data_IF_368000032269
#
_entry.id   IF_368000032269
#
_cell.length_a   1.000
_cell.length_b   1.000
_cell.length_c   1.000
_cell.angle_alpha   90.00
_cell.angle_beta   90.00
_cell.angle_gamma   90.00
#
_symmetry.space_group_name_H-M   'P 1'
#
loop_
_entity.id
_entity.type
_entity.pdbx_description
1 polymer ?
#
# COMPACT_ATOMS: atom_id res chain seq x y z
N UNK A 1 -18.79 24.42 32.75
CA UNK A 1 -20.27 23.98 33.02
C UNK A 1 -20.73 24.71 31.35
N UNK A 2 -21.00 23.95 29.98
CA UNK A 2 -21.72 24.37 28.70
C UNK A 2 -22.96 24.23 28.45
N UNK A 3 -23.39 25.34 27.80
CA UNK A 3 -24.73 25.62 26.96
C UNK A 3 -24.27 25.05 25.64
N UNK A 4 -25.57 24.96 25.01
CA UNK A 4 -25.74 25.16 23.36
C UNK A 4 -26.91 26.06 23.25
N UNK A 5 -26.69 26.87 22.00
CA UNK A 5 -27.39 27.95 21.61
C UNK A 5 -28.71 27.49 20.98
N UNK A 6 -29.57 27.92 21.26
CA UNK A 6 -31.14 27.36 20.22
C UNK A 6 -30.84 28.05 18.96
N UNK A 7 -31.99 27.60 18.14
CA UNK A 7 -32.18 27.95 16.44
C UNK A 7 -31.91 29.66 16.40
N UNK A 8 -31.89 30.46 16.95
CA UNK A 8 -31.81 31.92 16.95
C UNK A 8 -30.69 31.83 17.60
N UNK A 9 -29.65 31.39 17.81
CA UNK A 9 -28.32 31.69 18.05
C UNK A 9 -28.77 32.08 19.69
N UNK A 10 -29.38 32.24 20.45
CA UNK A 10 -29.69 32.28 21.82
C UNK A 10 -29.16 31.32 22.85
N UNK A 11 -28.35 32.07 23.98
CA UNK A 11 -27.99 31.05 25.33
C UNK A 11 -28.01 31.62 26.42
N UNK A 12 -28.05 30.79 27.45
CA UNK A 12 -28.13 31.37 28.63
C UNK A 12 -27.33 30.80 29.41
N UNK A 13 -26.21 31.03 31.07
CA UNK A 13 -25.19 30.63 31.28
C UNK A 13 -25.29 31.39 33.13
N UNK A 14 -25.29 30.64 33.86
CA UNK A 14 -24.96 31.28 35.30
C UNK A 14 -23.11 31.09 35.19
N UNK A 15 -22.47 32.52 35.29
CA UNK A 15 -21.27 32.51 35.44
C UNK A 15 -21.07 33.51 36.35
N UNK A 16 -20.05 33.69 36.89
CA UNK A 16 -19.49 34.80 37.98
C UNK A 16 -18.53 35.50 36.92
N UNK A 17 -18.85 37.50 37.72
CA UNK A 17 -18.25 38.65 36.51
C UNK A 17 -16.70 38.03 36.36
N UNK A 18 -16.19 37.39 37.52
CA UNK A 18 -14.51 36.98 36.98
C UNK A 18 -14.32 35.94 35.76
N UNK A 19 -15.31 34.59 35.28
CA UNK A 19 -15.38 34.08 34.48
C UNK A 19 -15.26 34.11 32.39
N UNK A 20 -14.23 33.38 32.36
CA UNK A 20 -14.19 33.46 30.98
C UNK A 20 -14.80 32.19 30.08
N UNK A 21 -15.75 33.14 29.35
CA UNK A 21 -16.10 31.98 28.30
C UNK A 21 -15.66 31.61 27.05
N UNK A 22 -15.53 30.51 26.87
CA UNK A 22 -15.23 29.97 25.28
C UNK A 22 -16.30 29.94 24.32
N UNK A 23 -16.74 30.53 23.23
CA UNK A 23 -17.53 30.48 21.99
C UNK A 23 -16.70 29.29 20.88
N UNK A 24 -17.47 28.49 20.14
CA UNK A 24 -17.07 27.47 19.75
C UNK A 24 -18.39 27.40 18.56
N UNK A 25 -17.68 27.52 17.45
CA UNK A 25 -18.76 26.89 16.50
C UNK A 25 -18.39 26.33 15.42
N UNK A 26 -18.52 25.34 14.57
CA UNK A 26 -17.77 24.76 13.41
C UNK A 26 -17.75 25.34 12.39
N UNK A 27 -16.47 25.80 11.54
CA UNK A 27 -16.32 26.73 10.53
C UNK A 27 -15.91 28.27 10.88
N UNK A 28 -16.20 28.48 12.60
CA UNK A 28 -15.77 29.76 13.44
C UNK A 28 -14.77 29.80 13.98
N UNK A 29 -13.66 30.68 13.87
CA UNK A 29 -12.32 31.16 15.24
C UNK A 29 -13.02 30.99 16.87
N UNK A 30 -12.54 30.04 17.32
CA UNK A 30 -12.99 30.05 19.11
C UNK A 30 -12.84 31.39 19.13
N UNK A 31 -14.01 32.20 20.42
CA UNK A 31 -13.69 33.09 20.80
C UNK A 31 -13.73 33.20 22.47
N UNK A 32 -12.62 33.80 23.31
CA UNK A 32 -12.75 33.94 24.68
C UNK A 32 -13.09 35.17 25.14
N UNK A 33 -14.24 35.17 25.93
CA UNK A 33 -15.01 36.60 26.07
C UNK A 33 -14.95 36.51 27.84
N UNK A 34 -14.18 37.71 28.46
CA UNK A 34 -14.60 37.75 29.91
C UNK A 34 -16.11 38.46 30.14
N UNK A 35 -17.02 37.72 31.19
CA UNK A 35 -18.00 38.48 31.19
C UNK A 35 -18.12 39.39 32.24
N UNK A 36 -17.36 40.35 33.03
CA UNK A 36 -17.28 41.73 33.58
C UNK A 36 -19.06 41.73 34.26
N UNK A 37 -19.14 42.86 34.17
CA UNK A 37 -20.57 43.16 35.13
C UNK A 37 -21.70 43.19 34.01
N UNK A 38 -21.11 42.24 32.62
CA UNK A 38 -22.39 42.28 31.58
C UNK A 38 -23.61 41.40 31.98
N UNK A 39 -24.87 41.65 31.51
CA UNK A 39 -26.04 40.75 31.80
C UNK A 39 -26.12 39.98 30.87
N UNK A 40 -25.85 40.60 29.47
CA UNK A 40 -26.08 40.37 27.99
C UNK A 40 -25.05 40.45 27.26
N UNK A 41 -24.56 39.56 26.50
CA UNK A 41 -22.97 39.42 25.64
C UNK A 41 -24.12 39.57 24.19
N UNK A 42 -23.46 39.98 23.47
CA UNK A 42 -24.05 40.42 21.77
C UNK A 42 -22.32 39.97 21.49
N UNK A 43 -22.47 38.14 20.80
CA UNK A 43 -20.88 37.60 20.09
C UNK A 43 -21.20 37.45 18.72
N UNK A 44 -20.20 38.36 18.22
CA UNK A 44 -19.84 38.33 16.72
C UNK A 44 -18.66 37.06 16.75
N UNK A 45 -18.93 36.01 15.88
CA UNK A 45 -17.87 34.90 15.69
C UNK A 45 -17.42 35.15 14.47
N UNK A 46 -16.32 35.44 14.05
CA UNK A 46 -15.34 35.43 12.50
C UNK A 46 -15.40 34.13 11.78
N UNK A 47 -15.47 33.56 10.61
CA UNK A 47 -15.48 32.87 10.36
C UNK A 47 -13.96 32.08 10.24
N UNK A 48 -13.84 30.97 10.40
CA UNK A 48 -12.59 31.09 10.49
C UNK A 48 -12.13 29.87 8.73
N UNK A 49 -11.38 31.16 8.19
CA UNK A 49 -10.55 31.22 6.97
C UNK A 49 -9.62 30.36 6.96
N UNK A 50 -8.81 29.83 8.26
CA UNK A 50 -8.52 28.59 7.90
C UNK A 50 -9.16 27.65 7.85
N UNK A 51 -10.37 27.21 7.71
CA UNK A 51 -11.36 26.25 7.24
C UNK A 51 -10.43 26.19 5.72
N UNK A 52 -9.32 24.88 5.83
CA UNK A 52 -8.60 24.56 4.61
C UNK A 52 -9.36 24.49 3.64
N UNK A 53 -9.46 25.36 2.30
CA UNK A 53 -9.47 25.59 1.18
C UNK A 53 -8.99 24.65 0.51
N UNK A 54 -9.38 23.12 -0.15
CA UNK A 54 -9.03 21.97 -0.19
C UNK A 54 -8.15 22.45 -1.35
N UNK A 55 -7.00 22.82 -0.97
CA UNK A 55 -5.75 23.08 -2.23
C UNK A 55 -5.93 21.76 -3.24
N UNK A 56 -6.17 21.84 -4.44
CA UNK A 56 -5.45 20.83 -5.39
C UNK A 56 -4.19 21.40 -6.13
N UNK A 57 -2.95 20.38 -6.17
CA UNK A 57 -2.03 20.29 -6.36
C UNK A 57 -2.19 20.14 -8.22
N UNK A 58 -2.07 21.09 -9.19
CA UNK A 58 -2.38 20.99 -10.50
C UNK A 58 -0.60 21.10 -11.33
N UNK A 59 -0.63 21.13 -12.31
CA UNK A 59 0.31 20.93 -13.39
C UNK A 59 1.19 21.59 -12.81
N UNK A 60 2.99 21.45 -12.72
CA UNK A 60 3.84 22.26 -12.23
C UNK A 60 3.81 22.81 -10.81
N UNK A 61 3.11 21.95 -10.13
CA UNK A 61 3.30 22.11 -8.42
C UNK A 61 1.96 23.57 -8.63
N UNK A 62 1.93 24.00 -9.11
CA UNK A 62 0.66 24.92 -9.10
C UNK A 62 -0.73 24.22 -7.84
N UNK A 63 -1.02 24.92 -6.85
CA UNK A 63 -1.67 24.94 -6.29
C UNK A 63 -3.07 26.00 -6.21
N UNK A 64 -4.13 25.26 -6.79
CA UNK A 64 -5.33 25.93 -7.16
C UNK A 64 -6.45 25.56 -6.00
N UNK A 65 -7.62 26.37 -5.56
CA UNK A 65 -8.58 26.39 -4.58
C UNK A 65 -9.15 25.19 -5.47
N UNK A 66 -9.98 23.97 -5.50
CA UNK A 66 -10.69 22.97 -5.73
C UNK A 66 -11.92 23.65 -5.91
N UNK A 67 -12.78 24.69 -5.49
CA UNK A 67 -13.36 25.45 -6.12
C UNK A 67 -13.25 26.25 -7.09
N UNK A 68 -12.14 26.20 -7.28
CA UNK A 68 -11.76 27.31 -8.80
C UNK A 68 -11.77 26.36 -10.21
N UNK A 69 -11.64 25.16 -9.95
CA UNK A 69 -10.94 24.09 -11.07
C UNK A 69 -12.25 23.89 -12.10
N UNK A 70 -12.36 24.06 -12.95
CA UNK A 70 -13.05 23.35 -13.95
C UNK A 70 -12.99 22.19 -14.65
N UNK A 71 -13.51 21.39 -13.66
CA UNK A 71 -12.94 19.89 -14.07
C UNK A 71 -13.14 18.76 -12.97
N UNK A 72 -13.72 17.48 -13.33
CA UNK A 72 -13.64 16.77 -12.18
C UNK A 72 -12.06 16.14 -11.91
N UNK A 73 -12.24 16.73 -10.40
CA UNK A 73 -10.37 16.12 -9.45
C UNK A 73 -11.23 15.45 -8.32
N UNK A 74 -10.24 15.39 -7.98
CA UNK A 74 -10.30 14.43 -6.66
C UNK A 74 -9.36 14.47 -5.63
N UNK A 75 -8.88 14.68 -4.46
CA UNK A 75 -8.36 15.17 -4.14
C UNK A 75 -8.31 13.93 -2.17
N UNK A 76 -7.56 13.21 -1.99
CA UNK A 76 -7.83 12.17 -0.88
C UNK A 76 -6.21 12.48 -0.24
N UNK A 77 -6.81 12.10 1.12
CA UNK A 77 -5.66 12.46 1.95
C UNK A 77 -4.93 10.95 2.37
N UNK A 78 -3.49 10.12 2.46
CA UNK A 78 -3.42 8.75 2.56
C UNK A 78 -3.66 8.52 3.74
N UNK A 79 -4.39 9.20 4.91
CA UNK A 79 -4.58 8.69 6.59
C UNK A 79 -6.10 7.52 5.75
N UNK A 80 -7.10 7.98 4.63
CA UNK A 80 -7.84 7.54 4.29
C UNK A 80 -7.54 6.36 3.16
N UNK A 81 -6.11 5.86 3.05
CA UNK A 81 -5.73 4.96 2.16
C UNK A 81 -5.04 3.88 3.21
N UNK A 82 -5.31 4.17 4.43
CA UNK A 82 -4.74 3.17 5.34
C UNK A 82 -4.84 1.70 5.78
N UNK A 83 -4.09 1.01 4.70
CA UNK A 83 -4.15 -0.34 4.37
C UNK A 83 -3.21 -0.97 5.08
N UNK A 84 -2.72 -2.71 6.15
CA UNK A 84 -1.84 -3.34 5.96
C UNK A 84 -1.09 -3.75 4.73
N UNK A 85 -1.08 -2.52 4.04
CA UNK A 85 -0.29 -3.19 2.60
C UNK A 85 0.81 -2.98 1.98
N UNK A 86 2.10 -3.43 1.97
CA UNK A 86 3.16 -3.56 1.48
C UNK A 86 3.25 -2.73 0.19
N UNK A 87 2.30 -2.89 -0.84
CA UNK A 87 2.41 -1.76 -1.87
C UNK A 87 0.71 -0.90 -2.27
N UNK A 88 1.38 0.42 -2.88
CA UNK A 88 0.31 1.55 -2.51
C UNK A 88 -0.91 1.67 -3.00
N UNK A 89 -0.46 1.02 -4.38
CA UNK A 89 -1.50 0.73 -5.41
C UNK A 89 -2.43 -0.48 -4.59
N UNK A 90 -2.16 -0.95 -4.04
CA UNK A 90 -3.79 -2.21 -3.73
C UNK A 90 -4.67 -1.33 -3.11
N UNK A 91 -4.17 -0.60 -2.03
CA UNK A 91 -5.01 0.74 -1.59
C UNK A 91 -5.82 1.49 -2.03
N UNK A 92 -5.67 1.27 -3.51
CA UNK A 92 -6.59 1.97 -4.28
C UNK A 92 -7.89 1.52 -5.03
N UNK A 93 -8.12 0.08 -4.55
CA UNK A 93 -9.19 -0.36 -4.84
C UNK A 93 -10.37 -0.06 -3.73
N UNK A 94 -11.43 0.69 -4.59
CA UNK A 94 -12.61 0.89 -3.77
C UNK A 94 -12.47 2.13 -3.01
N UNK A 95 -11.50 2.87 -2.69
CA UNK A 95 -11.10 3.93 -2.19
C UNK A 95 -10.98 5.49 -2.74
N UNK A 96 -10.50 5.30 -4.25
CA UNK A 96 -10.57 6.37 -5.05
C UNK A 96 -11.38 6.34 -6.26
N UNK A 97 -12.75 6.68 -6.01
CA UNK A 97 -13.23 7.41 -6.69
C UNK A 97 -12.86 7.75 -8.48
N UNK A 98 -13.74 7.03 -9.45
CA UNK A 98 -12.91 6.52 -10.62
C UNK A 98 -11.90 5.68 -10.87
N UNK A 99 -11.24 5.50 -9.88
CA UNK A 99 -9.43 4.59 -10.29
C UNK A 99 -10.23 2.87 -9.91
N UNK A 100 -10.05 2.22 -11.66
CA UNK A 100 -10.62 0.76 -10.82
C UNK A 100 -8.91 0.07 -10.81
N UNK A 101 -9.04 -0.50 -9.60
CA UNK A 101 -7.95 -1.23 -9.57
C UNK A 101 -7.88 -2.80 -9.06
N UNK A 102 -7.13 -3.36 -9.62
CA UNK A 102 -6.72 -4.60 -10.23
C UNK A 102 -5.46 -5.42 -8.98
N UNK A 103 -5.35 -6.51 -8.32
CA UNK A 103 -4.43 -7.29 -7.90
C UNK A 103 -4.87 -8.74 -8.48
N UNK A 104 -3.63 -9.13 -9.44
CA UNK A 104 -3.50 -10.52 -9.98
C UNK A 104 -2.65 -11.62 -8.57
N UNK A 105 -2.07 -10.60 -8.02
CA UNK A 105 -0.84 -11.85 -7.30
C UNK A 105 -0.76 -11.08 -5.75
N UNK A 106 -0.71 -12.09 -4.84
CA UNK A 106 0.02 -11.31 -3.42
C UNK A 106 0.99 -12.42 -3.10
N UNK A 107 1.80 -12.37 -4.16
CA UNK A 107 3.20 -12.94 -4.38
C UNK A 107 4.16 -11.72 -3.59
N UNK A 108 5.15 -11.52 -2.82
CA UNK A 108 5.85 -10.66 -2.59
C UNK A 108 7.01 -9.94 -3.97
N UNK A 109 6.58 -8.41 -4.07
CA UNK A 109 7.24 -8.23 -5.48
C UNK A 109 6.65 -8.67 -6.73
N UNK A 110 5.55 -9.04 -6.53
CA UNK A 110 4.02 -8.98 -7.44
C UNK A 110 3.10 -8.64 -6.95
N UNK A 111 3.07 -8.18 -5.75
CA UNK A 111 1.45 -7.94 -5.60
C UNK A 111 0.78 -6.62 -5.53
N UNK A 112 1.71 -5.91 -6.29
CA UNK A 112 0.64 -4.81 -6.97
C UNK A 112 -0.41 -4.75 -7.78
N UNK A 113 -1.14 -3.55 -7.63
CA UNK A 113 -2.20 -3.62 -8.40
C UNK A 113 -1.92 -3.00 -9.76
N UNK A 114 -2.30 -3.35 -10.54
CA UNK A 114 -2.63 -2.32 -11.61
C UNK A 114 -3.95 -1.62 -11.38
N UNK A 115 -4.04 -0.35 -12.02
CA UNK A 115 -5.14 0.58 -12.03
C UNK A 115 -5.18 1.50 -12.95
N UNK A 116 -6.40 1.78 -13.38
CA UNK A 116 -6.94 2.42 -14.57
C UNK A 116 -7.93 3.81 -14.13
N UNK A 117 -7.68 4.70 -14.79
CA UNK A 117 -8.89 5.74 -14.19
C UNK A 117 -9.86 6.26 -15.07
N UNK A 118 -11.37 5.86 -15.07
CA UNK A 118 -11.95 5.53 -15.44
C UNK A 118 -12.55 4.31 -16.01
N UNK A 119 -11.44 3.05 -16.44
CA UNK A 119 -11.25 1.94 -17.07
C UNK A 119 -10.82 2.01 -18.43
N UNK A 120 -10.62 0.56 -19.17
CA UNK A 120 -9.40 0.70 -20.01
C UNK A 120 -9.86 1.53 -21.09
N UNK A 121 -8.79 2.97 -21.56
CA UNK A 121 -9.37 3.53 -23.01
C UNK A 121 -9.51 2.65 -24.58
N UNK A 122 -8.38 2.01 -24.25
CA UNK A 122 -8.04 1.30 -25.68
C UNK A 122 -7.95 -0.22 -25.66
N UNK A 123 -7.88 -0.89 -26.53
CA UNK A 123 -7.65 -1.86 -27.11
C UNK A 123 -6.39 -2.69 -26.99
N UNK A 124 -5.38 -1.81 -27.71
CA UNK A 124 -3.91 -2.22 -28.80
C UNK A 124 -2.95 -1.09 -28.03
N UNK A 125 -3.03 -0.22 -27.02
CA UNK A 125 -2.76 1.08 -26.77
C UNK A 125 -1.74 0.91 -24.95
N UNK A 126 -1.38 1.97 -24.48
CA UNK A 126 -1.12 2.33 -23.59
C UNK A 126 -2.04 2.71 -22.19
N UNK A 127 -2.25 1.69 -21.77
CA UNK A 127 -3.45 2.00 -20.66
C UNK A 127 -3.09 2.75 -19.34
N UNK A 128 -2.04 2.69 -19.10
CA UNK A 128 -1.61 3.00 -17.45
C UNK A 128 -1.80 4.35 -17.86
N UNK A 129 -2.53 5.56 -16.05
CA UNK A 129 -2.56 7.07 -16.39
C UNK A 129 -1.32 7.12 -16.28
N UNK A 130 -0.56 8.86 -16.18
CA UNK A 130 0.24 9.53 -15.99
C UNK A 130 0.26 9.58 -14.40
N UNK A 131 1.49 9.09 -13.74
CA UNK A 131 1.63 9.58 -12.48
C UNK A 131 2.90 10.42 -12.19
N UNK A 132 2.22 11.40 -11.84
CA UNK A 132 3.34 12.76 -11.34
C UNK A 132 3.93 12.47 -9.79
N UNK A 133 4.88 12.36 -9.62
CA UNK A 133 5.17 12.97 -8.28
C UNK A 133 5.92 13.94 -7.70
N UNK A 134 5.67 14.67 -6.98
CA UNK A 134 6.20 16.45 -6.64
C UNK A 134 6.14 17.25 -8.28
N UNK A 135 5.80 16.67 -9.47
CA UNK A 135 5.90 17.44 -10.27
C UNK A 135 7.23 16.42 -11.39
N UNK A 136 7.40 15.65 -10.95
CA UNK A 136 8.24 14.42 -11.98
C UNK A 136 7.32 13.41 -12.07
N UNK A 137 7.60 12.83 -13.49
CA UNK A 137 7.31 11.27 -14.07
C UNK A 137 7.40 10.32 -13.66
N UNK A 138 6.71 9.43 -13.13
CA UNK A 138 7.19 8.15 -12.41
C UNK A 138 7.10 7.00 -12.88
N UNK A 139 7.07 5.56 -13.24
CA UNK A 139 6.55 4.41 -13.13
C UNK A 139 5.59 4.15 -12.67
N UNK A 140 4.80 3.85 -12.58
CA UNK A 140 4.20 2.35 -11.34
C UNK A 140 4.45 1.78 -10.42
N UNK A 141 5.45 0.84 -11.00
CA UNK A 141 6.70 0.55 -10.31
C UNK A 141 7.04 1.46 -8.98
N UNK A 142 7.36 2.82 -9.39
CA UNK A 142 8.17 3.36 -8.30
C UNK A 142 6.81 4.31 -7.48
N UNK A 143 5.95 4.30 -8.19
CA UNK A 143 4.79 4.18 -7.12
C UNK A 143 4.46 3.61 -5.64
N UNK A 144 4.27 1.95 -6.30
CA UNK A 144 3.95 0.88 -5.73
C UNK A 144 5.26 0.93 -4.32
N UNK A 145 6.50 1.04 -4.41
CA UNK A 145 7.90 1.25 -3.80
C UNK A 145 7.99 2.57 -2.94
N UNK A 146 6.91 3.23 -3.00
CA UNK A 146 6.86 4.26 -2.00
C UNK A 146 6.31 4.16 -1.00
N UNK A 147 6.78 4.92 0.17
CA UNK A 147 6.22 4.40 1.70
C UNK A 147 4.68 5.73 2.03
N UNK A 148 3.55 5.04 1.83
CA UNK A 148 2.63 5.98 2.26
C UNK A 148 2.46 7.01 3.46
N UNK A 149 3.67 7.27 4.40
CA UNK A 149 3.75 7.98 5.14
C UNK A 149 4.45 9.07 4.77
N UNK A 150 5.25 8.96 3.61
CA UNK A 150 5.41 10.26 2.83
C UNK A 150 5.00 11.62 2.42
N UNK A 151 3.38 10.50 1.68
CA UNK A 151 2.81 11.21 1.01
C UNK A 151 1.49 12.09 1.65
N UNK A 152 1.37 13.49 1.38
CA UNK A 152 0.39 13.90 1.84
C UNK A 152 -0.74 14.40 0.69
N UNK A 153 -0.97 13.84 -0.01
CA UNK A 153 -2.53 13.57 -0.90
C UNK A 153 -2.06 13.43 -2.22
N UNK A 154 -3.26 12.37 -2.82
CA UNK A 154 -3.12 12.09 -3.91
C UNK A 154 -4.08 13.36 -4.90
N UNK A 155 -4.20 13.46 -5.84
CA UNK A 155 -5.28 14.34 -7.00
C UNK A 155 -5.15 13.62 -7.84
N UNK A 156 -6.22 13.01 -8.38
CA UNK A 156 -6.77 12.54 -9.83
C UNK A 156 -7.46 13.21 -10.13
N UNK A 157 -7.18 13.77 -11.85
CA UNK A 157 -7.30 14.52 -12.73
C UNK A 157 -8.29 13.50 -13.71
N UNK A 158 -9.13 13.51 -13.98
CA UNK A 158 -10.30 12.64 -14.97
C UNK A 158 -10.97 12.88 -16.34
N UNK A 159 -11.08 14.52 -16.40
CA UNK A 159 -11.26 15.04 -17.27
C UNK A 159 -10.10 15.61 -18.39
N UNK A 160 -10.77 15.88 -19.25
CA UNK A 160 -9.68 16.16 -20.55
C UNK A 160 -9.12 17.84 -20.38
N UNK A 161 -9.72 18.33 -19.96
CA UNK A 161 -10.23 19.84 -19.13
C UNK A 161 -8.84 20.23 -18.19
N UNK A 162 -9.01 19.46 -17.14
CA UNK A 162 -8.03 18.81 -16.21
C UNK A 162 -6.67 18.53 -16.77
N UNK A 163 -6.37 17.85 -17.42
CA UNK A 163 -5.37 16.62 -17.98
C UNK A 163 -4.92 17.89 -19.79
N UNK A 164 -5.69 18.96 -19.72
CA UNK A 164 -5.17 19.07 -21.25
C UNK A 164 -3.42 19.61 -20.86
N UNK A 165 -3.10 19.94 -19.61
CA UNK A 165 -1.90 20.77 -19.41
C UNK A 165 -0.95 19.40 -19.66
N UNK A 166 -1.23 18.45 -19.94
CA UNK A 166 -0.50 17.19 -19.85
C UNK A 166 -0.51 16.44 -21.32
N UNK A 167 -0.96 17.10 -22.16
CA UNK A 167 -1.28 16.60 -23.32
C UNK A 167 -1.44 15.14 -23.74
N UNK A 168 -0.98 14.88 -24.85
CA UNK A 168 -1.47 13.03 -25.16
C UNK A 168 -0.95 11.85 -23.74
N UNK A 169 -0.09 12.20 -23.25
CA UNK A 169 0.42 11.72 -22.04
C UNK A 169 -0.73 11.32 -21.21
N UNK A 170 -1.55 12.46 -21.16
CA UNK A 170 -2.60 12.37 -20.02
C UNK A 170 -3.91 12.12 -20.49
N UNK A 171 -4.14 11.64 -21.68
CA UNK A 171 -5.19 10.69 -22.08
C UNK A 171 -5.83 9.40 -21.38
N UNK A 172 -4.92 9.28 -20.70
CA UNK A 172 -5.68 8.02 -19.62
C UNK A 172 -5.55 8.32 -18.16
N UNK A 173 -5.80 9.84 -18.33
CA UNK A 173 -5.93 10.66 -17.27
C UNK A 173 -4.57 10.43 -16.20
N UNK A 174 -4.28 11.41 -15.40
CA UNK A 174 -3.30 12.22 -14.57
C UNK A 174 -3.40 11.69 -13.38
N UNK A 175 -2.57 11.16 -12.53
CA UNK A 175 -2.30 10.67 -10.96
C UNK A 175 -1.47 11.72 -9.98
N UNK A 176 -1.67 12.67 -9.67
CA UNK A 176 -0.33 13.71 -9.33
C UNK A 176 -0.54 13.16 -7.48
N UNK A 177 0.89 12.91 -7.28
CA UNK A 177 1.09 12.49 -5.86
C UNK A 177 2.16 13.31 -4.99
N UNK A 178 2.18 13.91 -4.26
CA UNK A 178 2.10 15.12 -3.04
C UNK A 178 2.92 14.45 -2.29
N UNK A 179 4.46 14.96 -1.64
CA UNK A 179 5.02 14.25 -0.54
C UNK A 179 4.66 15.78 0.42
N UNK A 180 4.55 14.88 2.18
CA UNK A 180 4.53 16.08 2.79
C UNK A 180 5.73 17.04 2.91
N UNK A 181 5.47 18.05 2.85
CA UNK A 181 6.51 19.56 2.91
C UNK A 181 6.55 19.58 4.82
N UNK A 182 7.67 20.55 5.12
CA UNK A 182 7.72 21.17 6.46
C UNK A 182 6.53 22.16 7.20
N UNK A 183 6.63 22.54 8.29
CA UNK A 183 5.34 23.01 9.01
C UNK A 183 5.84 24.33 9.48
N UNK A 184 5.30 25.33 9.57
CA UNK A 184 6.00 26.51 10.79
C UNK A 184 5.67 25.78 12.26
N UNK A 185 6.21 25.46 12.82
CA UNK A 185 5.97 24.91 14.17
C UNK A 185 7.29 25.08 15.14
N UNK A 186 6.46 25.32 16.32
CA UNK A 186 7.30 25.87 17.13
C UNK A 186 7.80 25.16 17.93
N UNK A 187 8.02 23.66 17.41
CA UNK A 187 8.00 22.37 18.32
C UNK A 187 8.37 21.09 16.95
N UNK A 188 9.58 20.17 16.74
CA UNK A 188 9.17 19.27 15.27
C UNK A 188 8.09 18.12 15.61
N UNK A 189 7.68 17.64 15.32
CA UNK A 189 6.29 16.91 14.96
C UNK A 189 7.30 15.43 14.73
N UNK A 190 8.21 14.34 15.35
CA UNK A 190 8.45 13.45 15.25
C UNK A 190 7.53 12.13 15.26
N UNK A 191 7.31 11.21 14.14
CA UNK A 191 6.72 10.14 14.21
C UNK A 191 7.53 8.91 13.93
N UNK A 192 7.52 7.86 14.90
CA UNK A 192 7.83 6.48 14.29
C UNK A 192 6.47 5.67 14.55
N UNK A 193 6.99 4.56 13.24
CA UNK A 193 6.08 3.60 13.02
C UNK A 193 6.54 2.41 12.65
N UNK A 194 6.00 1.04 13.70
CA UNK A 194 6.83 -0.22 12.84
C UNK A 194 5.49 -1.18 12.52
N UNK A 195 5.30 -1.65 11.85
CA UNK A 195 4.44 -2.76 11.39
C UNK A 195 4.92 -3.93 11.24
N UNK A 196 4.51 -4.90 11.96
CA UNK A 196 4.41 -6.57 11.51
C UNK A 196 3.09 -7.08 11.10
N UNK A 197 3.75 -7.65 9.93
CA UNK A 197 2.34 -8.88 8.79
C UNK A 197 2.47 -9.65 8.82
N UNK A 198 1.50 -10.69 9.34
CA UNK A 198 1.31 -12.06 8.62
C UNK A 198 0.42 -11.95 7.54
N UNK A 199 0.95 -13.37 6.47
CA UNK A 199 0.22 -13.50 5.26
C UNK A 199 0.06 -14.87 4.94
N UNK A 200 -0.91 -15.45 4.79
CA UNK A 200 -1.49 -16.70 4.81
C UNK A 200 -2.34 -17.19 3.36
N UNK A 201 -1.74 -18.25 2.66
CA UNK A 201 -2.77 -18.68 1.46
C UNK A 201 -4.07 -18.75 2.05
N UNK A 202 -5.60 -17.87 1.23
CA UNK A 202 -6.59 -18.62 1.48
C UNK A 202 -7.13 -19.28 1.47
N UNK A 203 -6.67 -20.28 0.49
CA UNK A 203 -6.55 -21.55 -0.27
C UNK A 203 -5.65 -22.47 0.00
N UNK A 204 -4.90 -24.15 -0.11
CA UNK A 204 -3.72 -24.76 -0.26
C UNK A 204 -4.65 -25.74 -1.21
N UNK A 205 -3.99 -26.11 -2.25
CA UNK A 205 -4.09 -27.29 -2.29
C UNK A 205 -4.38 -28.63 -1.72
N UNK A 206 -5.29 -29.80 -1.86
CA UNK A 206 -5.17 -30.66 -0.91
C UNK A 206 -5.05 -32.14 -2.06
N UNK A 207 -4.12 -32.70 -1.77
CA UNK A 207 -3.71 -34.04 -2.16
C UNK A 207 -3.70 -35.46 -1.38
N UNK A 208 -4.02 -36.10 -2.65
CA UNK A 208 -3.90 -37.62 -2.04
C UNK A 208 -2.92 -38.53 -1.59
N UNK A 209 -2.56 -38.93 -0.84
CA UNK A 209 -1.37 -40.32 -0.31
C UNK A 209 -1.10 -40.48 -1.43
N UNK A 210 0.62 -41.04 -1.68
CA UNK A 210 0.91 -41.91 -2.36
C UNK A 210 0.66 -43.43 -3.01
N UNK A 211 -0.29 -43.85 -1.88
CA UNK A 211 -0.54 -45.43 -2.04
C UNK A 211 -1.84 -45.06 -2.80
N UNK A 212 -3.53 -44.23 -2.65
CA UNK A 212 -4.08 -43.68 -3.16
C UNK A 212 -4.07 -43.20 -4.41
N UNK A 213 -2.71 -42.44 -4.96
CA UNK A 213 -2.19 -41.62 -5.99
C UNK A 213 -2.08 -43.21 -6.74
N UNK A 214 -1.47 -44.02 -6.64
CA UNK A 214 -0.80 -45.09 -7.40
C UNK A 214 -2.28 -46.20 -8.00
N UNK A 215 -3.12 -46.39 -6.60
CA UNK A 215 -4.58 -47.05 -7.04
C UNK A 215 -5.19 -46.70 -8.13
N UNK A 216 -5.37 -45.00 -7.94
CA UNK A 216 -6.66 -43.82 -9.00
C UNK A 216 -5.77 -43.96 -10.39
N UNK A 217 -4.58 -43.98 -10.36
CA UNK A 217 -3.24 -44.17 -11.63
C UNK A 217 -3.96 -45.51 -12.13
N UNK A 218 -3.58 -46.60 -11.44
CA UNK A 218 -3.66 -48.24 -12.27
C UNK A 218 -5.35 -48.51 -12.46
N UNK A 219 -6.47 -47.64 -11.82
CA UNK A 219 -7.43 -47.56 -12.55
C UNK A 219 -7.98 -46.87 -13.53
N UNK A 220 -7.36 -46.23 -13.49
CA UNK A 220 -7.41 -44.74 -14.75
C UNK A 220 -6.73 -45.97 -15.98
N UNK A 221 -5.51 -46.40 -15.46
CA UNK A 221 -4.97 -47.29 -17.06
C UNK A 221 -6.25 -48.29 -17.58
N UNK A 222 -6.01 -48.69 -16.22
CA UNK A 222 -7.19 -50.01 -16.76
C UNK A 222 -8.59 -49.77 -17.31
N UNK A 223 -9.20 -48.54 -16.89
CA UNK A 223 -10.27 -48.10 -18.20
C UNK A 223 -10.15 -47.52 -19.41
N UNK A 224 -8.56 -47.08 -19.76
CA UNK A 224 -8.10 -46.80 -20.69
C UNK A 224 -7.82 -47.80 -21.59
N UNK A 225 -7.83 -48.95 -21.33
CA UNK A 225 -7.13 -50.17 -22.14
C UNK A 225 -5.63 -49.78 -22.62
N UNK A 226 -5.35 -49.26 -21.43
CA UNK A 226 -3.96 -48.53 -22.55
C UNK A 226 -2.94 -49.71 -22.14
N UNK A 227 -3.54 -51.05 -21.28
CA UNK A 227 -1.65 -51.88 -20.98
C UNK A 227 -1.50 -51.93 -19.51
N UNK A 228 -0.54 -52.47 -19.38
CA UNK A 228 -0.10 -53.29 -17.80
C UNK A 228 -0.52 -52.14 -16.88
N UNK A 229 -0.88 -52.31 -15.55
CA UNK A 229 -0.87 -51.76 -14.26
C UNK A 229 0.87 -51.11 -14.17
N UNK A 230 0.83 -49.66 -13.58
CA UNK A 230 2.13 -48.91 -13.16
C UNK A 230 2.90 -49.72 -12.28
N UNK A 231 1.79 -49.83 -11.50
CA UNK A 231 2.18 -49.76 -9.93
C UNK A 231 1.40 -51.27 -9.02
N UNK A 232 2.43 -52.11 -9.03
CA UNK A 232 1.84 -52.87 -8.10
C UNK A 232 1.44 -53.28 -7.33
N UNK A 233 1.16 -53.78 -6.49
CA UNK A 233 -0.13 -54.22 -4.79
C UNK A 233 1.17 -54.27 -3.98
N UNK A 234 1.86 -54.83 -3.84
CA UNK A 234 3.48 -54.70 -2.97
C UNK A 234 3.71 -53.49 -3.35
N UNK A 235 4.00 -52.48 -4.25
CA UNK A 235 4.18 -51.25 -3.73
C UNK A 235 2.97 -49.94 -3.13
N UNK A 236 2.15 -50.30 -3.54
CA UNK A 236 0.86 -49.69 -2.75
C UNK A 236 1.01 -50.22 -1.51
N UNK A 237 1.04 -50.88 -1.09
CA UNK A 237 1.06 -51.54 0.45
C UNK A 237 2.03 -51.51 1.30
N UNK A 238 3.42 -51.26 0.47
CA UNK A 238 4.38 -50.50 1.17
C UNK A 238 4.59 -49.41 1.68
N UNK A 239 4.08 -48.43 0.56
CA UNK A 239 4.02 -47.25 0.53
C UNK A 239 2.53 -46.94 1.67
N UNK A 240 1.44 -47.20 1.91
CA UNK A 240 0.50 -47.15 2.54
C UNK A 240 1.27 -47.31 4.47
N UNK A 241 1.85 -48.62 4.07
CA UNK A 241 2.49 -49.04 5.66
C UNK A 241 3.86 -48.08 6.21
N UNK A 242 4.01 -47.12 5.06
CA UNK A 242 4.65 -45.94 5.26
C UNK A 242 6.30 -46.91 5.61
N UNK A 243 6.45 -47.99 5.24
CA UNK A 243 8.14 -48.67 4.79
C UNK A 243 9.28 -48.00 4.75
N UNK A 244 10.21 -48.02 4.21
CA UNK A 244 11.68 -47.38 3.82
C UNK A 244 11.08 -46.49 2.94
N UNK A 245 11.06 -44.64 2.96
CA UNK A 245 10.37 -43.74 2.36
C UNK A 245 11.59 -43.88 1.15
N UNK A 246 12.92 -44.59 1.10
CA UNK A 246 13.51 -44.45 -0.34
C UNK A 246 13.54 -45.30 -1.11
N UNK A 247 12.78 -46.61 -0.60
CA UNK A 247 11.72 -47.74 -1.43
C UNK A 247 10.91 -47.09 -1.89
N UNK A 248 9.42 -47.05 -0.87
CA UNK A 248 8.29 -46.44 -0.95
C UNK A 248 8.16 -45.01 -0.59
N UNK A 249 8.72 -44.20 -1.47
CA UNK A 249 8.47 -42.88 -1.15
C UNK A 249 6.71 -42.62 -1.16
N UNK A 250 6.68 -41.20 -0.56
CA UNK A 250 5.01 -40.86 -0.33
C UNK A 250 5.26 -39.26 0.17
N UNK A 251 5.26 -38.55 -1.25
CA UNK A 251 5.92 -37.14 -0.70
C UNK A 251 4.71 -36.04 -1.29
N UNK A 252 4.15 -35.22 -0.44
CA UNK A 252 3.54 -34.08 -0.71
C UNK A 252 4.73 -32.79 -1.11
N UNK A 253 4.33 -32.75 -2.19
CA UNK A 253 5.57 -31.64 -2.46
C UNK A 253 5.26 -29.99 -2.58
N UNK A 254 4.11 -29.79 -2.52
CA UNK A 254 3.44 -28.75 -1.65
C UNK A 254 3.89 -28.06 -0.43
N UNK A 255 3.72 -29.47 0.44
CA UNK A 255 3.81 -28.80 2.14
C UNK A 255 5.47 -29.08 1.84
N UNK A 256 6.70 -29.80 1.06
CA UNK A 256 7.97 -30.07 1.07
C UNK A 256 8.60 -28.71 0.80
N UNK A 257 7.65 -27.97 0.00
CA UNK A 257 8.41 -26.50 -0.91
C UNK A 257 7.93 -25.46 -0.13
N UNK A 258 6.57 -25.47 0.30
CA UNK A 258 5.79 -24.22 0.96
C UNK A 258 6.26 -23.94 2.44
N UNK A 259 5.88 -23.15 2.91
CA UNK A 259 5.57 -22.33 4.17
C UNK A 259 4.04 -22.51 4.21
N UNK A 260 3.24 -22.34 5.72
CA UNK A 260 1.97 -21.93 6.22
C UNK A 260 1.56 -20.35 6.06
N UNK A 261 2.89 -20.28 6.34
CA UNK A 261 2.87 -18.27 6.61
C UNK A 261 4.52 -17.73 6.62
N UNK A 262 4.10 -16.34 5.53
CA UNK A 262 5.28 -15.56 5.69
C UNK A 262 4.68 -14.42 6.34
N UNK A 263 6.01 -13.72 6.71
CA UNK A 263 5.72 -12.49 7.71
C UNK A 263 6.60 -11.36 6.65
N UNK A 264 6.19 -9.95 7.23
CA UNK A 264 6.98 -8.67 6.56
C UNK A 264 6.66 -7.60 7.68
N UNK A 265 7.61 -6.96 7.95
CA UNK A 265 7.82 -5.68 8.64
C UNK A 265 8.06 -4.80 7.59
N UNK A 266 7.63 -3.57 8.41
CA UNK A 266 7.94 -2.11 7.90
C UNK A 266 8.58 -1.23 9.08
N UNK A 267 9.25 -0.38 9.33
CA UNK A 267 9.63 0.46 9.84
C UNK A 267 9.68 1.99 9.27
N UNK A 268 9.42 2.84 9.68
CA UNK A 268 9.11 4.66 9.06
C UNK A 268 9.49 5.25 10.78
N UNK A 269 10.23 6.24 10.19
CA UNK A 269 10.57 7.28 10.79
C UNK A 269 10.81 7.88 10.14
N UNK A 270 9.89 9.79 10.81
CA UNK A 270 9.63 10.85 9.81
C UNK A 270 9.93 11.91 11.18
N UNK A 271 10.44 12.73 10.45
CA UNK A 271 10.15 14.31 11.42
C UNK A 271 9.70 15.61 10.55
N UNK A 272 9.07 16.65 10.96
CA UNK A 272 8.91 17.51 10.35
C UNK A 272 8.58 19.00 11.19
N UNK A 273 9.10 20.07 10.31
CA UNK A 273 9.47 20.92 11.27
C UNK A 273 9.82 22.15 10.51
N UNK A 274 9.97 23.15 11.42
CA UNK A 274 10.52 24.45 10.59
C UNK A 274 10.02 25.86 11.06
N UNK A 275 10.56 26.90 10.46
CA UNK A 275 9.95 27.99 11.12
C UNK A 275 9.73 29.13 9.92
N UNK A 276 9.91 30.62 10.26
CA UNK A 276 9.37 31.50 9.51
C UNK A 276 9.81 31.25 7.42
N UNK A 277 11.22 30.86 7.73
CA UNK A 277 11.86 31.16 6.84
C UNK A 277 12.90 29.70 5.91
N UNK A 278 12.84 28.86 6.40
CA UNK A 278 12.72 27.28 6.35
C UNK A 278 11.67 26.22 7.17
N UNK A 279 11.52 25.79 6.18
CA UNK A 279 10.36 24.55 6.56
C UNK A 279 11.04 23.10 6.01
N UNK A 280 11.07 21.48 6.96
CA UNK A 280 11.60 20.72 6.08
C UNK A 280 11.12 19.60 6.93
N UNK A 281 10.96 18.69 6.03
CA UNK A 281 10.17 17.15 5.85
C UNK A 281 11.60 16.25 5.78
N UNK A 282 11.56 15.13 6.30
CA UNK A 282 12.60 14.19 6.32
C UNK A 282 12.00 13.11 6.67
N UNK A 283 11.89 11.72 5.96
CA UNK A 283 11.96 10.15 6.40
C UNK A 283 12.44 9.07 6.03
N UNK A 284 12.89 7.88 6.73
CA UNK A 284 13.73 7.37 6.24
C UNK A 284 12.45 5.73 6.65
N UNK A 285 12.39 4.99 5.78
CA UNK A 285 11.42 3.73 6.07
C UNK A 285 12.10 2.20 5.58
N UNK A 286 12.32 1.57 5.98
CA UNK A 286 12.33 0.41 5.72
C UNK A 286 11.38 -1.04 5.76
N UNK A 287 11.37 -1.59 4.84
CA UNK A 287 10.58 -2.64 4.68
C UNK A 287 11.34 -3.86 4.12
N UNK A 288 10.69 -5.56 4.76
CA UNK A 288 11.42 -6.24 4.51
C UNK A 288 9.84 -7.14 4.10
N UNK A 289 9.90 -8.01 3.41
CA UNK A 289 8.75 -9.01 2.54
C UNK A 289 9.82 -10.36 2.29
N UNK A 290 8.94 -11.76 2.94
CA UNK A 290 9.38 -12.38 2.73
C UNK A 290 8.35 -13.30 1.84
N UNK A 291 8.75 -14.18 1.00
CA UNK A 291 8.03 -15.16 0.25
C UNK A 291 7.79 -16.63 1.33
N UNK A 292 6.85 -17.08 0.37
CA UNK A 292 6.00 -18.62 0.91
C UNK A 292 7.26 -19.75 0.56
N UNK A 293 8.05 -19.73 -0.40
CA UNK A 293 9.38 -20.90 -0.21
C UNK A 293 9.74 -21.01 1.00
N UNK A 294 10.26 -22.34 1.34
CA UNK A 294 10.79 -23.27 2.23
C UNK A 294 12.37 -23.36 1.53
N UNK A 295 13.03 -22.01 2.60
CA UNK A 295 14.81 -22.45 2.02
C UNK A 295 15.61 -23.14 2.58
N UNK A 296 15.30 -24.50 2.00
CA UNK A 296 15.84 -26.06 1.93
C UNK A 296 17.50 -26.12 1.63
N UNK A 297 17.39 -25.02 0.66
CA UNK A 297 18.30 -24.65 -0.20
C UNK A 297 19.89 -24.79 0.44
N UNK A 298 19.51 -24.11 1.58
CA UNK A 298 21.15 -23.15 2.64
C UNK A 298 21.00 -24.66 3.54
N UNK A 299 20.47 -25.92 3.34
CA UNK A 299 21.09 -26.86 4.36
C UNK A 299 22.22 -27.28 3.43
N UNK A 300 22.15 -27.28 2.25
CA UNK A 300 23.19 -27.52 0.89
C UNK A 300 23.96 -26.39 0.41
N UNK A 301 23.66 -25.44 0.32
CA UNK A 301 24.26 -24.63 -0.38
C UNK A 301 24.42 -23.16 0.24
N UNK A 302 25.01 -21.87 -0.13
CA UNK A 302 24.93 -21.05 0.61
C UNK A 302 23.71 -19.44 -0.19
N UNK A 303 23.36 -19.85 -0.76
CA UNK A 303 22.51 -19.11 -1.53
C UNK A 303 20.85 -19.42 -0.89
N UNK A 304 20.11 -18.15 -0.76
CA UNK A 304 18.88 -17.96 -0.55
C UNK A 304 17.38 -18.65 -1.75
N UNK A 305 16.70 -19.66 -2.05
CA UNK A 305 15.75 -19.57 -3.03
C UNK A 305 14.71 -19.39 -2.65
N UNK A 306 14.20 -18.60 -1.65
CA UNK A 306 12.86 -18.19 -1.36
C UNK A 306 13.03 -16.72 -1.89
N UNK A 307 11.57 -16.14 -1.99
CA UNK A 307 11.51 -14.61 -2.40
C UNK A 307 12.14 -13.96 -0.94
N UNK A 308 12.84 -12.74 -1.23
CA UNK A 308 12.88 -11.89 -0.01
C UNK A 308 13.46 -10.20 -0.61
N UNK A 309 12.89 -9.40 -0.04
CA UNK A 309 12.53 -8.16 -0.66
C UNK A 309 13.42 -7.43 0.46
N UNK A 310 14.41 -6.33 0.53
CA UNK A 310 14.70 -5.37 1.20
C UNK A 310 14.22 -4.10 0.26
N UNK A 311 13.41 -3.15 1.21
CA UNK A 311 13.11 -1.23 0.48
C UNK A 311 13.74 -0.59 1.58
N UNK A 312 14.55 0.03 0.96
CA UNK A 312 14.75 1.09 1.50
C UNK A 312 14.85 2.52 0.82
N UNK A 313 13.50 3.38 1.96
CA UNK A 313 13.35 4.85 1.08
C UNK A 313 13.78 5.78 2.45
N UNK A 314 14.68 7.14 1.46
CA UNK A 314 14.52 7.89 1.92
C UNK A 314 14.25 9.29 1.86
N UNK A 315 13.42 9.65 1.92
CA UNK A 315 12.92 11.21 1.27
C UNK A 315 13.19 12.68 2.07
N UNK A 316 13.33 13.40 1.28
CA UNK A 316 13.77 14.71 2.03
C UNK A 316 13.36 16.05 1.55
N UNK A 317 12.48 16.86 1.92
CA UNK A 317 11.79 18.20 1.48
C UNK A 317 12.17 19.14 2.23
N UNK A 318 12.91 20.34 1.45
CA UNK A 318 13.65 21.05 2.36
C UNK A 318 13.20 22.70 1.00
N UNK A 319 11.91 23.52 1.94
CA UNK A 319 11.87 24.50 1.27
C UNK A 319 12.07 25.99 1.89
N UNK A 320 12.99 26.61 1.62
CA UNK A 320 13.29 27.83 2.23
C UNK A 320 13.40 29.33 1.21
N UNK A 321 12.34 29.87 2.40
CA UNK A 321 12.15 31.59 1.33
C UNK A 321 13.59 32.36 1.30
N UNK A 322 14.04 32.68 0.78
CA UNK A 322 15.02 33.33 0.23
C UNK A 322 14.97 34.76 0.27
N UNK A 323 13.67 35.03 0.13
CA UNK A 323 12.83 36.72 0.46
C UNK A 323 11.83 36.75 -0.23
N UNK A 324 11.40 37.77 -0.08
CA UNK A 324 9.56 37.96 0.08
C UNK A 324 9.19 38.06 -1.67
N UNK A 325 9.87 37.49 -2.85
CA UNK A 325 9.90 36.82 -3.97
C UNK A 325 10.52 35.83 -4.52
N UNK A 326 11.36 35.21 -3.27
CA UNK A 326 12.08 34.24 -3.51
C UNK A 326 11.99 32.92 -3.05
N UNK A 327 11.67 31.43 -3.45
CA UNK A 327 11.63 30.50 -2.21
C UNK A 327 12.74 29.66 -3.42
N UNK A 328 13.16 28.45 -2.41
CA UNK A 328 13.77 27.78 -2.75
C UNK A 328 13.24 26.57 -2.40
N UNK A 329 13.15 25.29 -3.69
CA UNK A 329 12.18 24.03 -3.09
C UNK A 329 13.41 22.92 -3.50
N UNK A 330 13.69 21.95 -2.04
CA UNK A 330 14.35 20.91 -2.63
C UNK A 330 13.54 19.89 -2.44
N UNK A 331 13.57 18.57 -3.40
CA UNK A 331 12.66 17.20 -3.06
C UNK A 331 14.08 16.40 -3.46
N UNK A 332 14.37 15.36 -2.52
CA UNK A 332 15.03 14.48 -2.44
C UNK A 332 14.23 12.99 -2.06
N UNK A 333 13.92 12.43 -3.55
CA UNK A 333 13.48 10.34 -2.93
C UNK A 333 14.48 9.74 -3.55
N UNK A 334 14.76 9.14 -2.80
CA UNK A 334 15.72 7.75 -3.00
C UNK A 334 15.15 6.25 -2.92
N UNK A 335 15.16 5.58 -3.62
CA UNK A 335 14.79 4.02 -3.15
C UNK A 335 15.67 3.40 -3.94
N UNK A 336 16.17 1.99 -2.75
CA UNK A 336 16.74 1.08 -3.06
C UNK A 336 15.79 0.35 -2.91
N UNK A 337 16.47 -1.11 -3.75
CA UNK A 337 15.35 -2.50 -3.59
C UNK A 337 16.39 -3.41 -3.60
N UNK A 338 16.82 -4.12 -2.68
CA UNK A 338 17.49 -5.43 -3.03
C UNK A 338 16.16 -6.81 -3.26
N UNK A 339 16.61 -7.63 -4.06
CA UNK A 339 15.67 -8.51 -4.05
C UNK A 339 16.20 -9.54 -4.36
N UNK A 340 16.21 -10.92 -3.34
CA UNK A 340 16.33 -12.16 -3.88
C UNK A 340 15.11 -12.42 -4.45
N UNK A 341 15.34 -13.85 -5.51
CA UNK A 341 13.98 -14.77 -6.31
C UNK A 341 14.58 -15.74 -6.49
N UNK A 342 14.10 -17.14 -6.54
CA UNK A 342 14.27 -18.46 -7.29
C UNK A 342 14.73 -17.96 -8.30
N UNK A 343 15.75 -19.05 -9.06
CA UNK A 343 16.16 -18.85 -10.57
C UNK A 343 15.20 -19.09 -11.50
N UNK A 344 13.91 -20.00 -10.71
CA UNK A 344 12.63 -20.42 -11.48
C UNK A 344 11.93 -19.50 -10.60
N UNK A 345 10.71 -19.11 -11.44
CA UNK A 345 10.02 -18.46 -11.10
C UNK A 345 9.08 -19.19 -10.19
N UNK A 346 8.45 -18.28 -8.87
CA UNK A 346 7.59 -19.51 -8.25
C UNK A 346 6.30 -19.62 -8.62
N UNK A 347 6.08 -19.25 -9.68
CA UNK A 347 4.63 -19.93 -10.51
C UNK A 347 5.12 -21.27 -11.22
N UNK A 348 6.50 -21.34 -11.44
CA UNK A 348 6.97 -22.74 -12.43
C UNK A 348 6.99 -23.54 -11.46
N UNK A 349 7.74 -23.40 -10.03
CA UNK A 349 7.64 -23.54 -9.19
C UNK A 349 6.37 -24.34 -8.40
N UNK A 350 5.54 -23.72 -8.64
CA UNK A 350 4.18 -24.12 -7.73
C UNK A 350 3.76 -25.23 -8.85
N UNK A 351 3.88 -24.90 -10.35
CA UNK A 351 3.20 -26.23 -11.43
C UNK A 351 3.72 -27.13 -11.34
N UNK A 352 5.41 -27.08 -10.59
CA UNK A 352 6.09 -28.15 -10.68
C UNK A 352 5.28 -29.48 -9.90
N UNK A 353 5.12 -28.66 -8.51
CA UNK A 353 4.94 -29.18 -7.21
C UNK A 353 3.53 -29.97 -7.53
N UNK A 354 2.61 -29.83 -8.48
CA UNK A 354 1.30 -29.55 -8.57
C UNK A 354 1.35 -30.94 -9.30
N UNK A 355 2.54 -31.15 -10.48
CA UNK A 355 2.76 -32.26 -11.20
C UNK A 355 3.64 -33.38 -10.84
N UNK A 356 4.47 -32.92 -10.04
CA UNK A 356 5.37 -34.01 -9.55
C UNK A 356 4.64 -35.35 -8.93
N UNK A 357 4.83 -36.62 -9.79
CA UNK A 357 4.59 -37.57 -9.09
C UNK A 357 5.10 -37.53 -7.50
N UNK A 358 3.99 -38.00 -6.22
CA UNK A 358 4.09 -38.41 -4.80
C UNK A 358 4.86 -39.41 -4.59
N UNK A 359 5.06 -40.36 -5.65
CA UNK A 359 6.06 -41.79 -5.22
C UNK A 359 6.70 -41.98 -6.02
N UNK A 360 7.79 -41.23 -7.25
CA UNK A 360 8.71 -41.51 -7.37
C UNK A 360 10.15 -41.47 -7.33
N UNK A 361 10.09 -40.14 -6.46
CA UNK A 361 11.82 -40.29 -5.65
C UNK A 361 11.31 -39.81 -4.44
N UNK A 362 12.47 -39.68 -3.32
CA UNK A 362 11.95 -39.48 -1.97
C UNK A 362 12.61 -37.64 -1.96
N UNK A 363 12.52 -37.32 -1.39
CA UNK A 363 12.42 -35.79 -0.69
C UNK A 363 14.43 -35.60 -0.74
N UNK A 364 15.27 -36.71 -0.34
CA UNK A 364 16.53 -36.62 -0.21
C UNK A 364 16.61 -38.40 -0.33
N UNK A 365 17.86 -38.23 -1.22
CA UNK A 365 18.80 -39.75 -1.51
C UNK A 365 19.82 -39.24 -0.02
N UNK A 366 20.04 -40.34 0.82
CA UNK A 366 21.17 -40.70 1.68
C UNK A 366 22.75 -40.52 1.11
#
# INVERSE_FOLDING_TARGET
TGVITNIDGKFTIMAAPSDVILISYVGYTPKEIKIGSRKVLSIDLNEDAKQLEEVVITAYGTGQKKASMVGSVESIKPAELKVPSTNLSTAFAGRLAGVIAVQKSGQPGADGANFWIRGVSTMNGVTDPLIILDGVQVSSSDLNNLDPEIIDSFSILKDATATAMYGTRGANGVMIVTTKSGMNLDKPIINFRMEAQMSQPTSTPKFVDGATYMELFNEAVNNDNSGDVLYSQDRIDGTRAGLNPYIYPNVNWYDELFKDASYSEKFNFNIRGGGKRVDYFSSISVNHESGMLKNRSKDFFSYNNNIEIMRYNFQNNINAKLSNSSKLSLRLNVQLRDMTTPNQGVGAIFTNAMNTSPVEFPVYFP
#
